data_IF_740099844988
#
_entry.id   IF_740099844988
#
_cell.length_a   1.000
_cell.length_b   1.000
_cell.length_c   1.000
_cell.angle_alpha   90.00
_cell.angle_beta   90.00
_cell.angle_gamma   90.00
#
_symmetry.space_group_name_H-M   'P 1'
#
loop_
_entity.id
_entity.type
_entity.pdbx_description
1 polymer ?
#
# COMPACT_ATOMS: atom_id res chain seq x y z
N UNK A 1 -28.15 -29.13 -46.12
CA UNK A 1 -27.87 -30.00 -45.14
C UNK A 1 -29.63 -30.47 -44.48
N UNK A 2 -29.54 -31.80 -44.38
CA UNK A 2 -30.97 -32.53 -43.71
C UNK A 2 -30.82 -32.10 -42.35
N UNK A 3 -32.18 -32.30 -42.07
CA UNK A 3 -32.68 -31.66 -40.51
C UNK A 3 -32.56 -32.32 -39.57
N UNK A 4 -31.96 -33.64 -40.07
CA UNK A 4 -31.10 -34.43 -38.77
C UNK A 4 -29.44 -33.78 -38.60
N UNK A 5 -29.13 -33.41 -39.50
CA UNK A 5 -27.97 -32.66 -39.14
C UNK A 5 -28.00 -31.79 -38.47
N UNK A 6 -28.88 -30.75 -38.47
CA UNK A 6 -29.36 -29.64 -38.11
C UNK A 6 -29.35 -29.76 -36.29
N UNK A 7 -30.25 -30.94 -36.05
CA UNK A 7 -30.40 -31.00 -34.56
C UNK A 7 -29.57 -31.47 -34.42
N UNK A 8 -28.68 -32.58 -34.84
CA UNK A 8 -27.37 -32.95 -34.00
C UNK A 8 -26.15 -31.51 -33.98
N UNK A 9 -26.14 -31.02 -34.65
CA UNK A 9 -24.93 -29.60 -34.48
C UNK A 9 -25.29 -29.08 -33.47
N UNK A 10 -27.14 -28.55 -33.13
CA UNK A 10 -27.29 -28.17 -32.07
C UNK A 10 -27.51 -28.60 -30.76
N UNK A 11 -27.28 -30.06 -30.80
CA UNK A 11 -27.24 -31.07 -29.49
C UNK A 11 -25.95 -30.74 -28.68
N UNK A 12 -24.87 -30.59 -29.71
CA UNK A 12 -23.43 -30.77 -29.62
C UNK A 12 -23.14 -29.16 -29.45
N UNK A 13 -23.22 -28.61 -29.76
CA UNK A 13 -23.31 -26.85 -29.47
C UNK A 13 -23.71 -26.56 -27.93
N UNK A 14 -25.00 -27.48 -27.53
CA UNK A 14 -25.67 -27.18 -26.11
C UNK A 14 -24.90 -28.14 -25.29
N UNK A 15 -24.43 -29.14 -25.44
CA UNK A 15 -22.89 -29.80 -24.78
C UNK A 15 -21.83 -28.82 -24.39
N UNK A 16 -21.02 -28.07 -25.54
CA UNK A 16 -20.28 -27.31 -25.32
C UNK A 16 -20.54 -26.80 -24.80
N UNK A 17 -20.94 -25.74 -24.82
CA UNK A 17 -21.60 -24.57 -24.16
C UNK A 17 -21.53 -24.74 -22.97
N UNK A 18 -22.36 -26.01 -22.09
CA UNK A 18 -22.69 -26.41 -20.68
C UNK A 18 -21.74 -26.58 -20.39
N UNK A 19 -20.48 -27.80 -20.68
CA UNK A 19 -19.30 -27.56 -20.13
C UNK A 19 -18.22 -26.45 -19.89
N UNK A 20 -18.36 -25.77 -21.27
CA UNK A 20 -17.62 -24.26 -21.18
C UNK A 20 -18.16 -23.68 -20.00
N UNK A 21 -19.19 -23.16 -19.58
CA UNK A 21 -19.95 -22.75 -18.49
C UNK A 21 -19.94 -23.10 -17.23
N UNK A 22 -19.90 -24.90 -17.36
CA UNK A 22 -19.30 -24.94 -15.51
C UNK A 22 -17.67 -25.12 -15.58
N UNK A 23 -16.61 -25.03 -16.79
CA UNK A 23 -15.35 -25.01 -16.47
C UNK A 23 -15.41 -23.28 -16.15
N UNK A 24 -15.76 -22.15 -16.40
CA UNK A 24 -15.88 -21.02 -16.18
C UNK A 24 -16.36 -20.63 -14.77
N UNK A 25 -17.35 -21.05 -14.05
CA UNK A 25 -18.11 -21.32 -12.63
C UNK A 25 -17.25 -21.72 -11.78
N UNK A 26 -16.15 -22.78 -12.49
CA UNK A 26 -15.21 -23.35 -11.68
C UNK A 26 -13.72 -22.76 -11.40
N UNK A 27 -13.42 -21.85 -12.80
CA UNK A 27 -12.78 -20.87 -12.62
C UNK A 27 -12.54 -19.82 -11.96
N UNK A 28 -13.63 -19.38 -12.06
CA UNK A 28 -14.20 -18.09 -11.25
C UNK A 28 -14.24 -18.44 -9.41
N UNK A 29 -15.19 -19.79 -9.31
CA UNK A 29 -15.03 -20.24 -7.67
C UNK A 29 -13.83 -20.21 -7.24
N UNK A 30 -12.92 -20.69 -7.95
CA UNK A 30 -11.61 -21.10 -7.29
C UNK A 30 -10.56 -19.46 -7.31
N UNK A 31 -10.69 -18.92 -7.84
CA UNK A 31 -10.20 -17.85 -8.17
C UNK A 31 -10.86 -16.29 -6.84
N UNK A 32 -12.08 -16.81 -6.71
CA UNK A 32 -12.37 -16.12 -5.66
C UNK A 32 -12.46 -16.43 -4.31
N UNK A 33 -12.04 -18.04 -3.91
CA UNK A 33 -11.98 -18.60 -3.13
C UNK A 33 -10.03 -18.02 -2.85
N UNK A 34 -9.26 -18.40 -3.86
CA UNK A 34 -7.93 -17.89 -3.29
C UNK A 34 -7.72 -16.38 -3.26
N UNK A 35 -8.49 -15.05 -3.73
CA UNK A 35 -9.04 -13.98 -3.34
C UNK A 35 -9.11 -14.22 -1.89
N UNK A 36 -10.03 -14.31 -1.53
CA UNK A 36 -10.94 -15.03 0.17
C UNK A 36 -9.55 -14.89 1.30
N UNK A 37 -8.83 -16.31 0.59
CA UNK A 37 -7.38 -17.00 1.13
C UNK A 37 -6.58 -15.59 1.42
N UNK A 38 -6.54 -15.28 -0.16
CA UNK A 38 -5.21 -14.07 0.19
C UNK A 38 -5.36 -13.03 1.42
N UNK A 39 -6.96 -13.08 1.07
CA UNK A 39 -6.96 -11.41 1.65
C UNK A 39 -7.29 -11.21 3.71
N UNK A 40 -7.45 -13.06 4.04
CA UNK A 40 -7.39 -12.95 5.44
C UNK A 40 -6.00 -12.89 5.89
N UNK A 41 -5.36 -13.93 5.42
CA UNK A 41 -3.95 -13.95 5.24
C UNK A 41 -3.02 -13.47 5.04
N UNK A 42 -3.20 -12.00 4.55
CA UNK A 42 -2.36 -10.99 3.90
C UNK A 42 -2.74 -9.86 4.16
N UNK A 43 -4.07 -9.25 4.48
CA UNK A 43 -4.80 -7.93 5.07
C UNK A 43 -4.36 -6.96 3.82
N UNK A 44 -3.85 -6.65 2.47
CA UNK A 44 -3.81 -5.39 1.95
C UNK A 44 -4.97 -5.13 1.35
N UNK A 45 -5.61 -4.31 2.14
CA UNK A 45 -7.04 -3.59 2.40
C UNK A 45 -7.99 -3.94 2.82
N UNK A 46 -9.47 -3.48 2.65
CA UNK A 46 -9.74 -2.47 3.56
C UNK A 46 -9.23 -2.31 4.97
N UNK A 47 -8.94 -1.02 5.44
CA UNK A 47 -8.36 -0.75 6.85
C UNK A 47 -9.93 -0.98 7.76
N UNK A 48 -9.56 -1.72 9.00
CA UNK A 48 -10.69 -2.43 9.66
C UNK A 48 -11.20 -1.39 10.90
N UNK A 49 -10.42 -0.05 10.43
CA UNK A 49 -10.98 1.54 11.35
C UNK A 49 -11.01 2.68 10.28
N UNK A 50 -11.78 3.47 10.00
CA UNK A 50 -11.55 4.77 9.58
C UNK A 50 -11.41 5.79 10.77
N UNK A 51 -9.89 6.35 10.62
CA UNK A 51 -9.71 7.44 11.14
C UNK A 51 -9.83 8.80 10.02
N UNK A 52 -9.99 9.74 10.52
CA UNK A 52 -10.71 11.30 9.70
C UNK A 52 -9.09 12.17 10.91
N UNK A 53 -8.70 13.24 10.14
CA UNK A 53 -8.04 14.33 9.84
C UNK A 53 -8.33 15.94 8.97
N UNK A 54 -8.00 16.99 10.40
CA UNK A 54 -8.57 17.92 9.88
C UNK A 54 -7.27 18.24 8.64
N UNK A 55 -7.11 18.31 7.04
CA UNK A 55 -6.60 18.88 5.89
C UNK A 55 -5.63 19.79 6.00
N UNK A 56 -7.07 20.99 6.59
CA UNK A 56 -6.31 22.50 6.21
C UNK A 56 -5.53 22.81 7.62
N UNK A 57 -5.62 21.55 8.90
CA UNK A 57 -4.39 22.06 10.03
C UNK A 57 -3.58 21.24 10.16
N UNK A 58 -3.60 20.07 9.57
CA UNK A 58 -2.78 18.59 9.41
C UNK A 58 -1.23 19.18 9.96
N UNK A 59 -0.48 20.45 9.54
CA UNK A 59 0.53 20.79 10.03
C UNK A 59 0.95 21.66 11.37
N UNK A 60 -0.36 22.07 11.96
CA UNK A 60 -0.62 22.80 13.41
C UNK A 60 -0.65 21.98 14.10
N UNK A 61 -1.66 20.46 14.28
CA UNK A 61 -1.61 20.14 15.51
C UNK A 61 -1.84 18.63 14.93
N UNK A 62 -1.63 17.63 16.09
CA UNK A 62 -1.80 16.32 15.99
C UNK A 62 -0.48 15.08 15.46
N UNK A 63 -0.99 14.13 14.73
CA UNK A 63 0.15 13.23 14.48
C UNK A 63 1.18 13.88 13.29
N UNK A 64 0.28 14.46 12.13
CA UNK A 64 1.17 14.76 11.48
C UNK A 64 2.35 16.10 11.40
N UNK A 65 2.39 17.06 12.55
CA UNK A 65 3.25 17.96 12.61
C UNK A 65 4.79 17.60 12.48
N UNK A 66 5.21 18.59 11.37
CA UNK A 66 6.44 18.41 11.32
C UNK A 66 7.68 17.75 12.10
N UNK A 67 7.38 17.82 13.61
CA UNK A 67 8.16 17.49 14.43
C UNK A 67 7.89 15.95 14.77
N UNK A 68 6.64 15.44 14.12
CA UNK A 68 6.40 14.11 14.23
C UNK A 68 6.32 13.35 13.30
N UNK A 69 6.92 14.09 12.27
CA UNK A 69 7.10 12.97 10.86
C UNK A 69 7.99 12.37 10.87
N UNK A 70 7.98 11.36 10.08
CA UNK A 70 9.20 10.26 9.97
C UNK A 70 8.84 8.87 10.97
N UNK A 71 10.29 8.10 11.52
CA UNK A 71 9.54 6.74 11.64
C UNK A 71 10.18 6.60 13.15
N UNK A 72 9.21 6.07 13.83
CA UNK A 72 9.66 6.37 15.66
C UNK A 72 9.83 4.30 15.53
N UNK A 73 10.71 4.06 16.46
CA UNK A 73 10.78 2.81 17.45
C UNK A 73 9.36 3.19 18.48
N UNK A 74 8.65 2.22 18.59
CA UNK A 74 7.32 2.20 19.82
C UNK A 74 8.34 1.03 20.82
N UNK A 75 7.56 0.84 21.76
CA UNK A 75 8.14 0.67 23.22
C UNK A 75 8.02 -0.96 23.08
N UNK A 76 6.66 -1.49 22.23
CA UNK A 76 6.84 -2.96 21.70
C UNK A 76 7.89 -3.58 20.54
N UNK A 77 8.93 -2.92 19.70
CA UNK A 77 9.62 -3.14 18.87
C UNK A 77 9.42 -2.99 17.82
N UNK A 78 8.22 -2.46 17.42
CA UNK A 78 7.30 -2.29 16.22
C UNK A 78 7.80 -0.89 15.84
N UNK A 79 7.98 0.01 14.85
CA UNK A 79 7.98 0.62 13.61
C UNK A 79 6.70 1.25 13.40
N UNK A 80 6.89 2.71 13.84
CA UNK A 80 5.74 3.73 13.31
C UNK A 80 6.26 4.81 12.18
N UNK A 81 5.67 4.34 11.16
CA UNK A 81 6.32 5.55 10.34
C UNK A 81 4.99 6.49 10.25
N UNK A 82 5.49 7.72 10.08
CA UNK A 82 4.21 9.27 9.66
C UNK A 82 4.98 9.89 8.48
N UNK A 83 4.29 10.30 7.68
CA UNK A 83 4.44 10.64 6.21
C UNK A 83 3.45 11.67 5.80
N UNK A 84 3.53 12.34 5.13
CA UNK A 84 2.40 13.25 4.59
C UNK A 84 2.93 13.25 2.82
N UNK A 85 1.78 12.62 1.86
CA UNK A 85 1.43 13.33 0.71
C UNK A 85 0.83 14.75 0.62
N UNK A 86 1.72 15.62 -0.65
CA UNK A 86 1.75 17.13 -0.78
C UNK A 86 1.95 17.24 -2.08
N UNK A 87 1.47 17.89 -3.05
CA UNK A 87 2.12 18.69 -4.24
C UNK A 87 3.48 19.07 -4.21
N UNK A 88 4.10 18.02 -4.57
CA UNK A 88 4.62 16.90 -5.71
C UNK A 88 5.87 16.45 -4.81
N UNK A 89 5.56 16.15 -3.37
CA UNK A 89 6.79 15.83 -2.45
C UNK A 89 5.80 14.65 -1.07
N UNK A 90 6.55 13.70 -0.91
CA UNK A 90 6.15 12.94 0.03
C UNK A 90 7.16 13.29 1.19
N UNK A 91 6.13 13.62 2.64
CA UNK A 91 7.09 14.45 3.73
C UNK A 91 7.28 13.29 4.76
N UNK A 92 8.34 13.11 5.43
CA UNK A 92 9.24 13.09 4.62
C UNK A 92 9.60 12.02 3.27
N UNK A 93 11.06 12.93 2.45
CA UNK A 93 11.07 12.25 1.12
C UNK A 93 11.97 11.37 0.97
N UNK A 94 12.66 10.55 2.31
CA UNK A 94 12.99 9.66 2.75
C UNK A 94 12.97 8.47 4.24
N UNK A 95 12.47 7.99 4.00
CA UNK A 95 11.92 7.52 5.02
C UNK A 95 12.99 6.14 5.45
N UNK A 96 13.50 6.13 6.32
CA UNK A 96 14.11 4.83 6.84
C UNK A 96 13.39 4.24 7.45
N UNK A 97 13.65 2.44 7.68
CA UNK A 97 13.32 1.81 8.51
C UNK A 97 13.82 0.23 8.76
N UNK A 98 13.96 -0.34 9.96
CA UNK A 98 14.66 -1.83 9.90
C UNK A 98 13.97 -3.18 9.37
N UNK A 99 14.53 -3.80 8.44
CA UNK A 99 14.82 -5.30 8.19
C UNK A 99 14.42 -5.81 9.24
N UNK A 100 12.82 -7.17 8.82
CA UNK A 100 12.65 -8.44 9.21
C UNK A 100 11.73 -7.43 10.54
N UNK A 101 11.26 -6.39 10.81
CA UNK A 101 10.41 -5.92 11.71
C UNK A 101 8.79 -5.69 10.72
N UNK A 102 7.86 -5.66 12.13
CA UNK A 102 6.19 -4.81 11.95
C UNK A 102 6.80 -3.29 12.09
N UNK A 103 6.04 -2.53 10.53
CA UNK A 103 6.11 -1.41 10.20
C UNK A 103 4.54 -1.19 10.04
N UNK A 104 4.41 -0.06 10.98
CA UNK A 104 2.81 0.23 10.55
C UNK A 104 2.81 1.60 9.75
N UNK A 105 2.46 2.25 8.74
CA UNK A 105 2.99 3.51 7.87
C UNK A 105 1.65 4.02 8.03
N UNK A 106 1.28 5.15 8.95
CA UNK A 106 0.48 6.43 9.17
C UNK A 106 0.64 7.29 8.02
N UNK A 107 -0.15 7.54 7.23
CA UNK A 107 -0.30 8.76 6.09
C UNK A 107 -1.37 9.31 5.53
N UNK A 108 -1.46 10.40 5.22
CA UNK A 108 -2.51 11.21 4.86
C UNK A 108 -2.09 12.15 3.93
N UNK A 109 -3.09 12.92 3.32
CA UNK A 109 -2.76 14.11 2.49
C UNK A 109 -3.31 15.22 2.54
N UNK A 110 -2.57 16.45 2.40
CA UNK A 110 -2.44 17.83 2.80
C UNK A 110 -3.58 18.56 1.73
N UNK A 111 -3.73 17.96 0.81
CA UNK A 111 -4.42 18.50 -0.65
C UNK A 111 -5.70 18.11 -1.24
N UNK A 112 -4.87 16.93 -2.21
CA UNK A 112 -5.71 16.13 -3.10
C UNK A 112 -4.90 14.70 -2.76
N UNK A 113 -5.93 13.86 -3.60
CA UNK A 113 -5.48 12.31 -3.36
C UNK A 113 -4.29 11.72 -4.13
N UNK A 114 -3.46 11.57 -3.03
CA UNK A 114 -1.75 10.87 -3.90
C UNK A 114 -2.15 9.39 -3.84
N UNK A 115 -0.93 8.44 -4.14
CA UNK A 115 -1.06 7.40 -3.84
C UNK A 115 0.60 7.05 -3.79
N UNK A 116 0.75 5.84 -2.02
CA UNK A 116 1.94 5.76 -1.81
C UNK A 116 2.12 4.30 -2.42
N UNK A 117 2.84 3.89 -3.45
CA UNK A 117 3.41 2.59 -3.48
C UNK A 117 5.09 2.17 -3.28
N UNK A 118 5.69 0.95 -2.82
CA UNK A 118 6.67 0.66 -2.79
C UNK A 118 7.04 -0.40 -3.36
N UNK A 119 7.94 0.30 -4.63
CA UNK A 119 8.28 -0.92 -5.75
C UNK A 119 9.09 -2.38 -5.00
N UNK A 120 8.66 -3.32 -5.78
CA UNK A 120 9.14 -4.16 -5.03
C UNK A 120 8.34 -5.04 -3.84
N UNK A 121 7.51 -4.45 -3.31
CA UNK A 121 6.44 -4.86 -2.22
C UNK A 121 5.18 -5.13 -3.00
N UNK A 122 4.07 -5.07 -1.92
CA UNK A 122 2.57 -5.05 -2.01
C UNK A 122 2.29 -4.15 -1.21
N UNK A 123 3.01 -2.57 -0.64
CA UNK A 123 2.46 -1.58 0.18
C UNK A 123 1.96 -0.84 -1.59
N UNK A 124 0.75 -0.69 -1.27
CA UNK A 124 0.32 0.15 -2.23
C UNK A 124 -1.10 0.63 -1.45
N UNK A 125 -1.58 1.91 -1.30
CA UNK A 125 -2.11 2.96 -0.42
C UNK A 125 -2.32 4.64 -0.90
N UNK A 126 -3.74 4.51 -1.48
CA UNK A 126 -4.18 6.22 -1.32
C UNK A 126 -4.36 6.70 -0.49
N UNK A 127 -3.58 8.14 -0.23
CA UNK A 127 -3.74 9.09 0.83
C UNK A 127 -4.99 9.71 0.38
N UNK A 128 -5.47 9.79 1.06
CA UNK A 128 -7.20 10.50 0.56
C UNK A 128 -7.28 11.73 1.75
N UNK A 129 -7.41 13.15 1.34
CA UNK A 129 -7.48 14.17 2.17
C UNK A 129 -8.26 13.66 3.14
N UNK A 130 -8.33 14.37 4.40
CA UNK A 130 -9.27 14.22 5.51
C UNK A 130 -9.22 12.61 5.76
N UNK A 131 -8.76 11.84 5.78
CA UNK A 131 -8.49 10.22 6.15
C UNK A 131 -7.25 9.69 6.65
N UNK A 132 -6.80 9.15 7.59
CA UNK A 132 -5.61 8.80 8.23
C UNK A 132 -5.59 7.10 7.04
N UNK A 133 -4.33 7.21 5.85
CA UNK A 133 -4.25 5.85 5.59
C UNK A 133 -3.08 4.82 6.37
N UNK A 134 -3.48 3.61 6.96
CA UNK A 134 -2.82 3.08 7.69
C UNK A 134 -2.42 1.92 7.12
N UNK A 135 -1.14 1.06 6.64
CA UNK A 135 -0.74 0.00 5.80
C UNK A 135 0.35 -0.53 6.81
N UNK A 136 0.06 -2.16 6.65
CA UNK A 136 0.96 -2.42 7.14
C UNK A 136 2.12 -3.08 6.71
N UNK A 137 3.58 -3.20 6.60
CA UNK A 137 4.40 -3.30 6.13
C UNK A 137 5.88 -4.11 6.49
N UNK A 138 6.09 -4.92 6.00
CA UNK A 138 7.64 -5.62 6.27
C UNK A 138 8.72 -6.05 5.08
N UNK A 139 9.92 -5.93 5.49
CA UNK A 139 10.66 -5.79 4.26
C UNK A 139 11.49 -6.78 4.75
N UNK A 140 12.16 -7.90 3.86
CA UNK A 140 13.10 -8.97 4.32
C UNK A 140 14.54 -8.84 3.74
N UNK A 141 14.60 -7.86 2.98
CA UNK A 141 15.89 -7.11 2.41
C UNK A 141 16.18 -5.80 2.75
N UNK A 142 17.48 -5.30 2.77
CA UNK A 142 17.90 -4.34 2.90
C UNK A 142 18.31 -3.93 1.93
N UNK A 143 18.30 -2.16 1.73
CA UNK A 143 18.57 -1.47 0.24
C UNK A 143 17.44 -0.35 0.32
N UNK A 144 17.83 0.42 -0.80
CA UNK A 144 17.06 1.70 -1.28
C UNK A 144 15.66 0.99 -2.11
N UNK A 145 14.33 1.64 -1.91
CA UNK A 145 13.37 0.81 -2.59
C UNK A 145 12.36 2.53 -2.52
N UNK A 146 12.28 2.30 -4.30
CA UNK A 146 11.30 3.45 -4.56
C UNK A 146 10.13 3.54 -4.45
N UNK A 147 9.65 4.87 -4.53
CA UNK A 147 8.45 5.35 -3.46
C UNK A 147 7.71 6.39 -4.37
N UNK A 148 7.39 5.78 -6.06
CA UNK A 148 6.39 7.03 -6.61
C UNK A 148 5.02 7.61 -6.43
N UNK A 149 4.83 8.68 -6.58
CA UNK A 149 3.25 8.53 -6.81
C UNK A 149 2.56 7.77 -7.86
N UNK A 150 1.40 7.05 -7.62
CA UNK A 150 1.02 6.14 -8.07
C UNK A 150 -0.46 6.84 -8.77
N UNK A 151 -1.02 7.49 -8.06
CA UNK A 151 -2.59 8.43 -8.16
C UNK A 151 -2.41 9.59 -8.73
N UNK A 152 -2.92 10.05 -9.92
CA UNK A 152 -2.75 11.39 -10.76
C UNK A 152 -2.54 12.15 -9.53
N UNK A 153 -1.91 13.26 -9.21
CA UNK A 153 -1.82 14.37 -8.22
C UNK A 153 -1.59 15.84 -9.12
N UNK A 154 -1.86 16.00 -10.41
CA UNK A 154 -1.83 17.13 -11.31
C UNK A 154 -1.05 16.84 -12.24
N UNK A 155 -0.32 18.36 -12.32
CA UNK A 155 0.72 18.21 -13.18
C UNK A 155 2.10 17.62 -13.26
N UNK A 156 2.58 17.73 -11.81
CA UNK A 156 3.95 17.27 -11.24
C UNK A 156 4.07 15.72 -10.87
N UNK A 157 2.91 15.28 -10.94
CA UNK A 157 2.90 13.92 -11.04
C UNK A 157 4.15 13.04 -11.04
N UNK A 158 4.13 13.03 -12.14
CA UNK A 158 5.25 12.35 -12.88
C UNK A 158 6.63 12.78 -12.12
N UNK A 159 6.73 13.73 -11.40
CA UNK A 159 8.30 14.05 -10.66
C UNK A 159 8.02 13.80 -8.90
N UNK A 160 6.56 13.80 -8.14
CA UNK A 160 6.68 12.92 -7.23
C UNK A 160 7.30 11.89 -7.14
N UNK A 161 8.18 11.47 -6.45
CA UNK A 161 8.94 10.50 -5.70
C UNK A 161 9.54 10.48 -3.93
N UNK A 162 9.97 9.82 -3.87
CA UNK A 162 10.44 9.46 -2.66
C UNK A 162 11.26 8.20 -2.44
N UNK A 163 11.59 7.26 -1.54
CA UNK A 163 12.23 6.47 -1.24
C UNK A 163 12.02 5.96 0.16
N UNK A 164 12.36 4.70 -0.05
CA UNK A 164 12.25 4.15 1.96
C UNK A 164 13.82 3.27 1.95
N UNK A 165 14.65 4.01 2.98
CA UNK A 165 15.41 3.16 2.94
C UNK A 165 15.67 1.93 4.05
N UNK A 166 15.68 0.33 3.86
CA UNK A 166 15.59 -0.20 4.62
C UNK A 166 17.06 -0.70 5.05
N UNK A 167 17.54 -0.64 6.14
CA UNK A 167 18.99 -0.95 7.22
C UNK A 167 18.42 -1.89 8.50
N UNK A 168 19.47 -2.63 8.54
CA UNK A 168 19.73 -3.50 9.65
C UNK A 168 18.89 -3.25 10.80
N UNK A 169 18.37 -3.90 11.75
CA UNK A 169 17.38 -4.40 12.64
C UNK A 169 18.47 -2.83 13.95
N UNK A 170 19.48 -3.58 14.10
CA UNK A 170 20.76 -3.07 14.93
C UNK A 170 21.15 -1.65 14.57
N UNK A 171 21.45 -1.64 13.50
CA UNK A 171 21.53 -0.10 13.26
C UNK A 171 20.28 0.90 13.06
N UNK A 172 19.10 0.80 12.86
CA UNK A 172 17.76 1.23 13.26
C UNK A 172 17.54 1.71 14.82
N UNK A 173 17.90 0.42 15.29
CA UNK A 173 17.99 1.23 17.06
C UNK A 173 18.71 1.57 17.63
N UNK A 174 20.18 2.02 17.19
CA UNK A 174 21.04 2.94 17.26
C UNK A 174 20.61 4.15 17.59
N UNK A 175 20.53 4.04 15.43
CA UNK A 175 19.54 5.53 15.30
C UNK A 175 18.38 6.34 16.21
N UNK A 176 17.75 5.48 16.73
CA UNK A 176 16.61 5.44 17.47
C UNK A 176 16.89 5.97 18.87
N UNK A 177 18.17 5.37 19.64
CA UNK A 177 18.67 5.89 20.76
C UNK A 177 18.98 7.55 20.83
N UNK A 178 18.96 8.29 19.71
CA UNK A 178 19.37 9.28 19.65
C UNK A 178 18.66 10.26 19.93
N UNK A 179 17.15 9.84 20.20
CA UNK A 179 15.66 10.20 20.13
C UNK A 179 15.46 10.78 19.04
N UNK A 180 13.68 11.46 19.00
CA UNK A 180 13.15 11.91 17.57
C UNK A 180 12.66 11.12 16.76
N UNK A 181 12.23 11.69 15.64
CA UNK A 181 11.84 11.08 14.25
C UNK A 181 12.84 11.10 13.41
N UNK A 182 13.04 9.60 12.82
CA UNK A 182 13.98 9.19 12.13
C UNK A 182 14.05 9.42 10.57
N UNK A 183 14.31 9.74 10.05
CA UNK A 183 14.40 10.58 8.14
C UNK A 183 15.96 10.00 7.47
N UNK A 184 16.13 9.79 6.19
CA UNK A 184 17.27 9.46 5.87
C UNK A 184 17.35 10.56 4.50
N UNK A 185 16.95 11.91 4.55
CA UNK A 185 16.68 12.97 4.56
C UNK A 185 18.28 13.53 4.38
N UNK A 186 18.79 13.80 3.27
CA UNK A 186 20.20 14.48 3.75
C UNK A 186 21.62 13.30 4.04
N UNK A 187 21.28 12.12 3.81
CA UNK A 187 22.72 11.34 4.22
C UNK A 187 22.59 9.95 2.81
#
# INVERSE_FOLDING_TARGET
MSSEQAHRSVEVAARVERRWATIAVIIVVGMALLAAFAGIHRATMPQPRVETTDPSRIHLSGEFVESNLGSVLEANGNVTVRAIGQQYSFTPACIVVPADTPITLRATSADVVHGILIQGTNVNTMLVPGYISEQLMRFTKTGDYLMPCQEFCSFGHEGMWGKVRVIDKTDFANRAKAGGRLSCVGQ
#
